data_IF_531180863937
#
_entry.id   IF_531180863937
#
_cell.length_a   1.000
_cell.length_b   1.000
_cell.length_c   1.000
_cell.angle_alpha   90.00
_cell.angle_beta   90.00
_cell.angle_gamma   90.00
#
_symmetry.space_group_name_H-M   'P 1'
#
loop_
_entity.id
_entity.type
_entity.pdbx_description
1 polymer ?
#
# COMPACT_ATOMS: atom_id res chain seq x y z
N UNK A 1 -9.60 -5.65 2.56
CA UNK A 1 -8.96 -4.58 1.86
C UNK A 1 -10.32 -4.09 0.88
N UNK A 2 -11.42 -5.03 0.85
CA UNK A 2 -12.58 -4.74 -0.42
C UNK A 2 -13.19 -3.69 -0.29
N UNK A 3 -13.14 -2.72 1.27
CA UNK A 3 -14.16 -1.55 1.12
C UNK A 3 -13.63 0.13 1.38
N UNK A 4 -11.78 -0.47 0.82
CA UNK A 4 -11.46 1.22 0.32
C UNK A 4 -12.22 1.09 -0.93
N UNK A 5 -12.75 3.11 -0.97
CA UNK A 5 -13.13 3.86 -1.85
C UNK A 5 -11.91 3.91 -2.53
N UNK A 6 -11.52 4.56 -3.81
CA UNK A 6 -10.49 4.63 -4.17
C UNK A 6 -10.64 5.46 -5.01
N UNK A 7 -10.07 6.96 -5.47
CA UNK A 7 -10.23 8.55 -5.98
C UNK A 7 -8.81 8.79 -6.71
N UNK A 8 -9.10 8.75 -8.24
CA UNK A 8 -7.42 8.73 -8.71
C UNK A 8 -7.92 10.79 -9.10
N UNK A 9 -6.76 11.31 -9.06
CA UNK A 9 -6.77 12.74 -9.72
C UNK A 9 -5.76 12.78 -10.51
N UNK A 10 -5.84 13.53 -11.33
CA UNK A 10 -5.27 13.15 -12.82
C UNK A 10 -5.45 15.29 -13.52
N UNK A 11 -4.14 15.31 -14.06
CA UNK A 11 -4.37 16.94 -14.81
C UNK A 11 -5.73 17.07 -15.45
N UNK A 12 -6.25 18.01 -15.55
CA UNK A 12 -7.53 18.02 -16.76
C UNK A 12 -6.84 18.95 -17.96
N UNK A 13 -7.76 18.85 -18.42
CA UNK A 13 -7.94 19.72 -20.01
C UNK A 13 -7.25 21.20 -19.77
N UNK A 14 -7.73 21.92 -18.85
CA UNK A 14 -7.04 23.18 -18.45
C UNK A 14 -5.96 23.34 -17.28
N UNK A 15 -5.20 23.82 -17.57
CA UNK A 15 -4.00 23.91 -15.79
C UNK A 15 -4.28 24.18 -15.07
N UNK A 16 -5.49 24.82 -14.84
CA UNK A 16 -6.33 24.88 -13.14
C UNK A 16 -7.58 23.39 -12.85
N UNK A 17 -7.53 22.54 -14.03
CA UNK A 17 -8.71 22.24 -14.02
C UNK A 17 -8.36 20.40 -13.12
N UNK A 18 -8.80 20.05 -12.38
CA UNK A 18 -8.52 18.62 -12.12
C UNK A 18 -9.31 17.76 -12.58
N UNK A 19 -9.00 16.64 -12.86
CA UNK A 19 -9.88 15.26 -13.45
C UNK A 19 -10.00 14.61 -12.18
N UNK A 20 -11.31 14.37 -11.70
CA UNK A 20 -11.47 13.49 -10.47
C UNK A 20 -11.88 12.41 -10.25
N UNK A 21 -11.70 11.22 -10.58
CA UNK A 21 -12.46 9.78 -10.44
C UNK A 21 -12.71 9.04 -9.59
N UNK A 22 -13.88 8.75 -9.19
CA UNK A 22 -14.30 7.77 -8.60
C UNK A 22 -13.98 6.13 -9.55
N UNK A 23 -12.99 5.62 -8.54
CA UNK A 23 -12.78 4.19 -8.80
C UNK A 23 -13.50 3.26 -8.79
N UNK A 24 -14.00 2.36 -9.43
CA UNK A 24 -14.50 0.94 -9.24
C UNK A 24 -13.72 0.07 -9.17
N UNK A 25 -12.47 -0.26 -9.16
CA UNK A 25 -11.70 -1.12 -9.41
C UNK A 25 -11.09 -1.29 -7.80
N UNK A 26 -10.59 -2.59 -7.38
CA UNK A 26 -9.86 -2.99 -5.90
C UNK A 26 -8.83 -1.64 -5.58
N UNK A 27 -8.54 -1.30 -4.83
CA UNK A 27 -7.43 -0.53 -4.90
C UNK A 27 -6.30 -0.95 -4.85
N UNK A 28 -5.58 -1.86 -4.65
CA UNK A 28 -4.27 -2.41 -5.23
C UNK A 28 -4.09 -2.85 -6.90
N UNK A 29 -5.56 -3.02 -7.49
CA UNK A 29 -5.43 -2.74 -9.14
C UNK A 29 -5.36 -1.41 -9.25
N UNK A 30 -5.54 -0.90 -8.76
CA UNK A 30 -6.13 1.09 -9.27
C UNK A 30 -4.65 1.46 -9.27
N UNK A 31 -4.25 1.23 -8.46
CA UNK A 31 -2.70 1.33 -7.94
C UNK A 31 -1.20 0.71 -8.88
N UNK A 32 -1.47 -0.26 -8.79
CA UNK A 32 -0.45 -1.58 -9.74
C UNK A 32 -1.12 -0.67 -11.33
N UNK A 33 -1.77 -0.30 -12.04
CA UNK A 33 -2.51 0.24 -13.00
C UNK A 33 -1.77 1.90 -13.07
N UNK A 34 -1.67 2.72 -12.13
CA UNK A 34 -1.27 3.76 -11.91
C UNK A 34 0.03 3.93 -12.27
N UNK A 35 1.18 2.95 -11.80
CA UNK A 35 2.53 2.56 -11.90
C UNK A 35 3.26 1.36 -12.92
N UNK A 36 2.55 1.04 -13.57
CA UNK A 36 2.79 0.37 -14.91
C UNK A 36 2.72 -1.03 -14.38
N UNK A 37 2.25 -1.62 -13.08
CA UNK A 37 2.65 -3.14 -13.21
C UNK A 37 1.41 -3.86 -13.39
N UNK A 38 1.42 -5.18 -13.85
CA UNK A 38 0.43 -5.89 -13.99
C UNK A 38 -0.47 -6.64 -11.76
N UNK A 39 0.35 -6.27 -11.27
CA UNK A 39 -0.09 -6.76 -9.87
C UNK A 39 0.78 -6.00 -9.28
N UNK A 40 0.21 -6.09 -8.21
CA UNK A 40 1.77 -5.75 -6.88
C UNK A 40 1.56 -7.21 -5.67
N UNK A 41 2.76 -7.31 -4.91
CA UNK A 41 2.54 -8.20 -4.27
C UNK A 41 2.52 -7.70 -3.07
N UNK A 42 1.50 -8.27 -2.19
CA UNK A 42 0.88 -7.62 -0.77
C UNK A 42 2.04 -8.54 0.30
N UNK A 43 2.35 -8.05 0.99
CA UNK A 43 2.88 -8.71 2.66
C UNK A 43 1.97 -8.24 3.55
N UNK A 44 1.07 -9.24 3.97
CA UNK A 44 0.13 -8.17 5.53
C UNK A 44 1.18 -8.59 6.55
N UNK A 45 0.58 -7.57 7.68
CA UNK A 45 1.81 -7.13 8.80
C UNK A 45 1.16 -7.89 9.78
N UNK A 46 2.17 -8.86 10.59
CA UNK A 46 1.25 -9.76 11.67
C UNK A 46 0.69 -10.99 11.61
N UNK A 47 0.85 -11.74 11.89
CA UNK A 47 -0.12 -13.55 11.92
C UNK A 47 -1.61 -13.24 12.28
N UNK A 48 -1.89 -13.68 13.31
CA UNK A 48 -3.63 -14.47 13.58
C UNK A 48 -3.90 -12.30 13.74
N UNK A 49 -5.43 -12.25 13.81
CA UNK A 49 -6.67 -10.99 14.39
C UNK A 49 -5.36 -10.58 15.56
N UNK A 50 -4.85 -11.33 17.16
CA UNK A 50 -4.58 -10.86 17.91
C UNK A 50 -3.42 -9.95 17.29
N UNK A 51 -2.28 -10.70 16.36
CA UNK A 51 -0.95 -10.23 16.33
C UNK A 51 -0.90 -9.23 15.23
N UNK A 52 -1.83 -8.95 14.39
CA UNK A 52 -1.76 -7.76 13.92
C UNK A 52 -2.34 -6.93 13.96
N UNK A 53 -3.40 -6.27 15.02
CA UNK A 53 -3.38 -4.98 15.89
C UNK A 53 -2.06 -4.71 16.79
N UNK A 54 -1.26 -5.51 17.01
CA UNK A 54 -0.17 -5.26 17.78
C UNK A 54 1.36 -4.61 16.75
N UNK A 55 1.21 -5.51 15.81
CA UNK A 55 2.58 -4.93 14.85
C UNK A 55 2.15 -3.84 13.99
N UNK A 56 0.32 -3.38 13.92
CA UNK A 56 0.05 -2.27 13.19
C UNK A 56 0.23 -1.25 14.28
N UNK A 57 0.39 -1.43 15.61
CA UNK A 57 0.82 -0.11 16.47
C UNK A 57 2.31 0.13 16.39
N UNK A 58 3.26 -1.00 15.77
CA UNK A 58 4.44 -1.30 16.25
C UNK A 58 4.99 -1.03 14.62
N UNK A 59 4.86 -0.27 13.62
CA UNK A 59 5.18 -0.19 12.61
C UNK A 59 5.45 -1.24 11.90
N UNK A 60 4.69 -2.03 12.01
CA UNK A 60 5.00 -3.43 10.97
C UNK A 60 5.10 -3.04 8.85
N UNK A 61 3.80 -2.12 8.83
CA UNK A 61 4.07 -1.99 7.46
C UNK A 61 4.93 -1.12 6.87
N UNK A 62 5.37 0.13 7.95
CA UNK A 62 6.11 1.12 7.58
C UNK A 62 7.39 0.98 7.67
N UNK A 63 8.34 0.55 6.33
CA UNK A 63 9.47 0.43 6.06
C UNK A 63 9.96 1.46 5.15
N UNK A 64 11.64 1.40 5.72
CA UNK A 64 12.00 2.90 4.43
C UNK A 64 12.99 1.71 3.52
N UNK A 65 12.27 2.12 2.30
CA UNK A 65 13.42 1.32 1.38
C UNK A 65 14.77 2.27 0.93
N UNK A 66 15.52 1.73 0.76
CA UNK A 66 17.49 2.00 0.92
C UNK A 66 17.34 1.85 -0.42
N UNK A 67 16.73 0.76 -1.39
CA UNK A 67 17.08 0.36 -2.41
C UNK A 67 15.45 -0.40 -3.04
N UNK A 68 15.60 -1.19 -4.52
CA UNK A 68 14.73 -2.16 -4.65
C UNK A 68 15.25 -3.59 -3.63
N UNK A 69 14.50 -4.12 -2.95
CA UNK A 69 13.90 -5.35 -2.01
C UNK A 69 15.12 -4.94 -0.90
N UNK A 70 15.54 -3.78 -0.43
CA UNK A 70 16.43 -3.61 0.57
C UNK A 70 15.45 -2.46 1.45
N UNK A 71 15.50 -2.74 2.70
CA UNK A 71 14.74 -1.83 3.56
C UNK A 71 15.33 -1.65 4.95
N UNK A 72 15.15 -0.77 5.53
CA UNK A 72 15.19 -0.82 7.21
C UNK A 72 13.71 -0.85 7.98
N UNK A 73 13.23 -1.48 8.54
CA UNK A 73 12.14 -2.14 9.43
C UNK A 73 12.74 -2.36 11.33
N UNK A 74 11.79 -2.32 11.68
CA UNK A 74 11.89 -2.28 13.49
C UNK A 74 12.45 -4.20 13.93
N UNK A 75 13.53 -4.28 14.65
CA UNK A 75 14.04 -5.71 14.95
C UNK A 75 12.50 -6.26 15.56
N UNK A 76 11.94 -5.35 16.49
CA UNK A 76 10.40 -6.47 17.16
C UNK A 76 9.57 -6.55 16.09
N UNK A 77 10.13 -6.70 14.55
CA UNK A 77 8.78 -7.07 14.34
C UNK A 77 9.13 -8.63 13.66
N UNK A 78 9.39 -9.38 14.92
CA UNK A 78 10.08 -10.52 13.96
C UNK A 78 9.51 -11.33 12.85
N UNK A 79 8.21 -11.56 12.74
CA UNK A 79 7.32 -12.36 11.99
C UNK A 79 6.89 -11.40 10.47
N UNK A 80 6.60 -10.24 10.65
CA UNK A 80 6.93 -9.76 9.26
C UNK A 80 7.98 -9.59 8.49
N UNK A 81 9.22 -9.36 9.42
CA UNK A 81 10.76 -9.72 8.43
C UNK A 81 11.07 -10.80 8.09
N UNK A 82 10.60 -11.84 8.05
CA UNK A 82 10.48 -13.10 7.94
C UNK A 82 9.53 -14.08 6.54
N UNK A 83 8.73 -12.88 5.86
CA UNK A 83 7.57 -13.17 5.03
C UNK A 83 7.71 -12.95 3.84
#
# INVERSE_FOLDING_TARGET
>A
MDGIRCTSLRPGDQPEASDVRGETAPFLDVVAQAIGLKALRTVATGGDEWEAEREQWDDGSNVIALAPGIVVAYNRNVYTNTL
#
